data_IF_091606076158
#
_entry.id   IF_091606076158
#
_cell.length_a   1.000
_cell.length_b   1.000
_cell.length_c   1.000
_cell.angle_alpha   90.00
_cell.angle_beta   90.00
_cell.angle_gamma   90.00
#
_symmetry.space_group_name_H-M   'P 1'
#
loop_
_entity.id
_entity.type
_entity.pdbx_description
1 polymer ?
#
# COMPACT_ATOMS: atom_id res chain seq x y z
N UNK A 1 1.30 31.74 -13.61
CA UNK A 1 0.87 31.83 -12.19
C UNK A 1 -0.52 30.23 -12.95
N UNK A 2 -0.49 29.32 -13.38
CA UNK A 2 -0.80 27.94 -14.17
C UNK A 2 -0.68 26.51 -13.14
N UNK A 3 0.84 26.58 -13.13
CA UNK A 3 1.13 25.54 -12.57
C UNK A 3 0.72 25.07 -11.51
N UNK A 4 0.69 25.85 -10.58
CA UNK A 4 0.31 25.59 -8.90
C UNK A 4 -0.73 25.36 -9.11
N UNK A 5 -2.08 25.64 -9.82
CA UNK A 5 -3.19 25.30 -9.33
C UNK A 5 -3.54 23.72 -10.45
N UNK A 6 -2.89 23.35 -11.19
CA UNK A 6 -2.84 22.16 -11.85
C UNK A 6 -2.34 20.94 -11.33
N UNK A 7 -1.52 21.14 -10.35
CA UNK A 7 -0.79 20.61 -9.71
C UNK A 7 -1.44 20.19 -8.15
N UNK A 8 -2.22 21.28 -8.18
CA UNK A 8 -2.79 21.05 -6.94
C UNK A 8 -4.05 19.88 -7.44
N UNK A 9 -4.78 20.06 -8.13
CA UNK A 9 -5.97 19.24 -9.04
C UNK A 9 -5.06 17.79 -9.35
N UNK A 10 -4.32 17.63 -9.81
CA UNK A 10 -3.62 16.00 -9.62
C UNK A 10 -3.50 15.72 -8.49
N UNK A 11 -3.13 16.44 -7.25
CA UNK A 11 -2.84 15.99 -6.22
C UNK A 11 -4.22 15.40 -5.22
N UNK A 12 -5.40 16.27 -5.75
CA UNK A 12 -6.56 16.20 -5.21
C UNK A 12 -6.97 14.76 -5.64
N UNK A 13 -7.20 14.70 -7.10
CA UNK A 13 -7.57 13.79 -7.55
C UNK A 13 -7.01 12.16 -7.42
N UNK A 14 -5.51 12.25 -7.61
CA UNK A 14 -4.50 10.76 -6.97
C UNK A 14 -5.41 10.92 -5.24
N UNK A 15 -5.28 11.48 -4.54
CA UNK A 15 -5.76 11.03 -3.27
C UNK A 15 -7.16 10.75 -3.10
N UNK A 16 -7.92 11.12 -3.83
CA UNK A 16 -9.48 10.59 -4.01
C UNK A 16 -9.25 9.24 -4.51
N UNK A 17 -8.77 8.90 -5.69
CA UNK A 17 -7.99 7.74 -6.26
C UNK A 17 -7.69 6.78 -5.50
N UNK A 18 -6.66 6.90 -4.48
CA UNK A 18 -5.92 6.47 -3.59
C UNK A 18 -6.97 5.89 -2.33
N UNK A 19 -7.68 6.95 -1.91
CA UNK A 19 -8.48 6.58 -0.20
C UNK A 19 -10.00 6.21 -0.98
N UNK A 20 -10.08 5.62 -2.96
CA UNK A 20 -11.34 4.31 -2.63
C UNK A 20 -10.59 3.28 -3.03
N UNK A 21 -9.09 3.54 -3.34
CA UNK A 21 -8.63 2.41 -3.61
C UNK A 21 -8.22 1.40 -2.02
N UNK A 22 -7.92 2.36 -1.13
CA UNK A 22 -8.10 1.87 -0.05
C UNK A 22 -8.96 1.38 0.62
N UNK A 23 -10.06 2.01 0.53
CA UNK A 23 -11.43 1.57 1.15
C UNK A 23 -12.06 -0.24 0.37
N UNK A 24 -11.69 -0.22 -1.01
CA UNK A 24 -11.58 -1.15 -1.38
C UNK A 24 -11.02 -2.30 -0.66
N UNK A 25 -9.65 -1.92 -0.61
CA UNK A 25 -9.19 -2.76 -0.29
C UNK A 25 -8.84 -3.36 1.20
N UNK A 26 -9.67 -2.19 1.93
CA UNK A 26 -10.20 -2.69 3.46
C UNK A 26 -11.24 -3.48 3.76
N UNK A 27 -11.99 -3.57 2.69
CA UNK A 27 -12.53 -5.02 2.80
C UNK A 27 -12.23 -6.02 2.63
N UNK A 28 -11.25 -6.15 1.65
CA UNK A 28 -10.20 -7.90 1.97
C UNK A 28 -9.88 -8.46 2.83
N UNK A 29 -10.29 -9.70 3.46
CA UNK A 29 -9.84 -10.24 4.56
C UNK A 29 -9.24 -11.06 4.34
N UNK A 30 -8.13 -11.06 3.10
CA UNK A 30 -6.97 -12.25 2.90
C UNK A 30 -5.99 -11.17 1.94
N UNK A 31 -4.75 -11.62 1.61
CA UNK A 31 -3.83 -10.67 0.94
C UNK A 31 -4.34 -11.36 -0.18
N UNK A 32 -4.35 -12.58 -0.93
CA UNK A 32 -5.05 -13.07 -2.41
C UNK A 32 -5.96 -12.05 -2.73
N UNK A 33 -7.17 -11.83 -1.99
CA UNK A 33 -8.29 -10.70 -2.32
C UNK A 33 -8.19 -9.64 -2.41
N UNK A 34 -6.98 -8.94 -1.32
CA UNK A 34 -6.56 -7.80 -2.16
C UNK A 34 -5.80 -7.44 -2.78
N UNK A 35 -4.83 -8.84 -3.67
CA UNK A 35 -4.16 -8.89 -4.59
C UNK A 35 -5.64 -8.93 -6.02
N UNK A 36 -6.26 -9.93 -5.93
CA UNK A 36 -7.65 -9.54 -6.59
C UNK A 36 -8.20 -8.07 -7.27
N UNK A 37 -8.56 -7.67 -6.12
CA UNK A 37 -8.82 -6.34 -5.96
C UNK A 37 -7.71 -5.06 -6.64
N UNK A 38 -6.53 -5.46 -6.48
CA UNK A 38 -5.54 -4.70 -7.04
C UNK A 38 -5.50 -4.78 -8.28
N UNK A 39 -5.69 -6.06 -8.87
CA UNK A 39 -5.39 -6.45 -10.52
C UNK A 39 -6.79 -5.29 -11.09
N UNK A 40 -7.44 -5.24 -10.64
CA UNK A 40 -8.60 -3.58 -11.40
C UNK A 40 -7.92 -2.63 -10.89
N UNK A 41 -6.67 -2.44 -10.30
CA UNK A 41 -6.26 -0.96 -10.13
C UNK A 41 -5.45 -1.02 -11.34
N UNK A 42 -5.07 0.68 -11.65
CA UNK A 42 -3.64 0.52 -12.25
C UNK A 42 -2.58 0.24 -11.99
N UNK A 43 -1.52 -0.52 -12.75
CA UNK A 43 -0.42 -0.91 -12.41
C UNK A 43 0.98 0.79 -11.75
N UNK A 44 0.47 1.31 -11.96
CA UNK A 44 1.35 2.80 -11.00
C UNK A 44 0.53 3.29 -9.75
N UNK A 45 -0.49 2.43 -9.63
CA UNK A 45 -1.22 2.36 -8.26
C UNK A 45 -0.04 2.08 -7.05
N UNK A 46 0.20 3.15 -6.20
CA UNK A 46 0.71 2.84 -4.99
C UNK A 46 0.36 1.77 -4.30
N UNK A 47 -1.32 1.68 -4.34
CA UNK A 47 -2.10 0.73 -3.14
C UNK A 47 -1.60 -0.94 -4.34
N UNK A 48 -1.91 -1.12 -4.98
CA UNK A 48 -1.14 -2.57 -5.92
C UNK A 48 0.40 -2.56 -5.72
N UNK A 49 1.04 -1.75 -6.03
CA UNK A 49 2.55 -1.91 -5.55
C UNK A 49 2.77 -2.14 -4.40
N UNK A 50 1.90 -1.60 -2.99
CA UNK A 50 2.50 -2.75 -2.17
C UNK A 50 1.55 -3.48 -1.55
N UNK A 51 0.64 -4.05 -1.85
CA UNK A 51 -0.32 -5.32 -2.33
C UNK A 51 0.92 -6.28 -3.24
N UNK A 52 1.58 -5.90 -3.88
CA UNK A 52 2.76 -6.49 -4.60
C UNK A 52 3.68 -7.20 -3.79
N UNK A 53 4.57 -6.76 -3.09
CA UNK A 53 5.70 -6.05 -2.11
C UNK A 53 5.22 -7.02 -1.17
N UNK A 54 3.78 -6.97 -0.44
CA UNK A 54 3.49 -8.06 0.59
C UNK A 54 3.49 -9.67 0.05
N UNK A 55 2.89 -9.59 -1.24
CA UNK A 55 2.73 -11.45 -1.83
C UNK A 55 4.77 -11.49 -2.08
N UNK A 56 5.20 -10.74 -2.78
CA UNK A 56 5.98 -11.76 -2.83
C UNK A 56 7.04 -11.57 -1.94
N UNK A 57 6.78 -10.88 -0.32
CA UNK A 57 7.74 -11.34 0.41
C UNK A 57 6.72 -13.05 1.38
N UNK A 58 5.40 -12.85 0.90
CA UNK A 58 5.22 -13.86 1.49
C UNK A 58 5.53 -15.03 0.55
N UNK A 59 5.68 -15.21 -0.65
CA UNK A 59 5.89 -15.71 -1.28
C UNK A 59 7.36 -16.41 -1.30
N UNK A 60 8.13 -15.45 -1.33
CA UNK A 60 9.51 -15.56 -1.00
C UNK A 60 9.64 -16.44 0.84
N UNK A 61 9.05 -16.03 1.81
CA UNK A 61 9.03 -17.00 2.65
C UNK A 61 8.32 -17.93 3.35
N UNK A 62 7.47 -18.44 2.43
CA UNK A 62 6.69 -19.64 2.56
C UNK A 62 7.47 -21.19 2.46
N UNK A 63 8.77 -20.83 2.66
CA UNK A 63 9.67 -22.01 2.93
C UNK A 63 10.52 -21.55 4.34
N UNK A 64 9.88 -20.00 5.27
CA UNK A 64 10.61 -19.59 6.56
C UNK A 64 9.50 -20.09 7.59
N UNK A 65 10.01 -20.55 8.82
CA UNK A 65 9.31 -21.06 9.70
C UNK A 65 8.84 -19.72 10.84
N UNK A 66 9.60 -18.51 10.39
CA UNK A 66 9.81 -17.12 11.12
C UNK A 66 8.14 -16.35 10.94
N UNK A 67 7.18 -16.64 10.57
CA UNK A 67 6.37 -16.17 10.48
C UNK A 67 5.60 -14.43 11.06
N UNK A 68 6.11 -14.80 12.48
CA UNK A 68 6.31 -13.37 13.38
C UNK A 68 7.15 -12.16 12.26
N UNK A 69 8.48 -12.66 12.20
CA UNK A 69 9.50 -12.19 11.48
C UNK A 69 8.86 -11.22 9.97
N UNK A 70 8.26 -12.11 9.08
CA UNK A 70 7.93 -11.87 7.90
C UNK A 70 7.01 -10.78 8.32
N UNK A 71 5.84 -10.79 9.11
CA UNK A 71 4.88 -9.83 9.41
C UNK A 71 5.89 -8.82 9.99
N UNK A 72 6.83 -8.28 10.63
CA UNK A 72 7.31 -7.26 10.87
C UNK A 72 8.20 -6.70 9.50
N UNK A 73 8.98 -7.31 9.15
CA UNK A 73 9.55 -7.46 7.80
C UNK A 73 8.99 -6.74 6.97
N UNK A 74 7.65 -7.30 6.72
CA UNK A 74 6.53 -6.61 5.64
C UNK A 74 6.42 -4.87 6.02
N UNK A 75 5.71 -5.00 7.29
CA UNK A 75 5.36 -3.81 7.72
C UNK A 75 6.18 -2.92 7.63
N UNK A 76 7.07 -2.96 8.17
CA UNK A 76 8.34 -1.91 8.16
C UNK A 76 9.25 -1.44 6.92
N UNK A 77 8.83 -2.86 5.81
CA UNK A 77 9.11 -2.42 3.95
C UNK A 77 8.32 -1.49 3.83
N UNK A 78 6.66 -2.01 4.01
CA UNK A 78 5.78 -0.79 3.69
C UNK A 78 5.96 0.41 4.51
N UNK A 79 6.16 0.41 5.40
CA UNK A 79 6.22 2.22 6.30
C UNK A 79 7.25 2.35 5.59
N UNK A 80 8.39 1.95 5.02
CA UNK A 80 9.99 2.78 4.46
C UNK A 80 8.89 2.99 3.29
N UNK A 81 8.33 2.20 2.43
CA UNK A 81 8.01 2.78 1.25
C UNK A 81 7.50 3.89 1.18
N UNK A 82 6.07 3.89 2.08
CA UNK A 82 5.31 5.19 2.56
C UNK A 82 6.27 6.24 2.78
N UNK A 83 6.83 5.66 3.47
CA UNK A 83 7.66 7.33 3.95
C UNK A 83 8.67 7.77 2.61
N UNK A 84 9.40 6.99 1.84
CA UNK A 84 9.86 7.02 1.06
C UNK A 84 9.12 7.91 -0.54
N UNK A 85 7.96 7.65 -0.89
CA UNK A 85 6.79 8.09 -1.35
C UNK A 85 6.39 9.44 -0.87
N UNK A 86 6.28 9.38 0.54
CA UNK A 86 5.34 10.81 0.97
C UNK A 86 6.24 11.71 0.94
N UNK A 87 8.17 11.55 1.01
CA UNK A 87 9.28 12.48 0.80
C UNK A 87 8.70 12.76 -0.84
N UNK A 88 8.81 11.81 -1.35
CA UNK A 88 8.96 12.13 -3.11
C UNK A 88 7.64 13.29 -3.51
N UNK A 89 6.99 12.85 -3.09
CA UNK A 89 5.37 13.60 -2.98
C UNK A 89 5.47 15.03 -2.18
N UNK A 90 6.16 15.45 -1.27
CA UNK A 90 6.75 16.29 -0.63
C UNK A 90 6.16 17.39 -0.68
N UNK A 91 4.97 18.31 -1.36
CA UNK A 91 4.26 18.97 -1.77
C UNK A 91 2.90 19.29 -0.86
N UNK A 92 2.93 18.07 -0.56
CA UNK A 92 0.77 18.19 -0.37
C UNK A 92 0.91 17.07 1.29
N UNK A 93 1.05 17.87 2.11
CA UNK A 93 0.59 17.28 3.84
C UNK A 93 -0.77 16.17 3.55
N UNK A 94 -1.83 16.47 2.75
CA UNK A 94 -2.56 15.60 2.38
C UNK A 94 -2.23 13.69 1.84
N UNK A 95 -1.00 13.15 1.35
CA UNK A 95 -0.79 12.30 0.83
C UNK A 95 -0.55 11.00 1.90
N UNK A 96 0.21 12.15 2.88
CA UNK A 96 1.07 11.49 3.84
C UNK A 96 0.31 10.19 4.68
N UNK A 97 -0.64 11.13 5.08
CA UNK A 97 -2.22 10.96 5.64
C UNK A 97 -2.61 9.52 5.24
N UNK A 98 -3.40 9.75 4.05
CA UNK A 98 -3.68 8.18 3.36
C UNK A 98 -2.53 7.14 2.98
N UNK A 99 -1.78 7.12 2.96
CA UNK A 99 -0.42 6.16 2.91
C UNK A 99 -0.25 5.66 3.75
N UNK A 100 0.19 6.39 4.92
CA UNK A 100 0.55 5.86 6.29
C UNK A 100 -0.58 4.86 6.81
N UNK A 101 -1.75 5.35 6.24
CA UNK A 101 -2.82 4.42 6.65
C UNK A 101 -3.34 2.89 6.23
N UNK A 102 -2.37 2.78 4.37
CA UNK A 102 -2.43 1.56 3.99
C UNK A 102 -1.30 0.85 4.61
N UNK A 103 -0.06 0.91 4.68
CA UNK A 103 0.89 0.37 5.17
C UNK A 103 0.46 -0.91 6.35
N UNK A 104 -0.26 -0.07 7.43
CA UNK A 104 -0.60 -1.23 8.36
C UNK A 104 -1.62 -2.13 8.23
N UNK A 105 -2.32 -1.66 7.47
CA UNK A 105 -3.49 -2.23 6.92
C UNK A 105 -3.30 -3.97 5.65
N UNK A 106 -2.44 -3.76 4.87
CA UNK A 106 -1.61 -4.33 4.17
C UNK A 106 -0.68 -5.29 5.18
N UNK A 107 -0.14 -4.57 6.21
CA UNK A 107 0.59 -5.87 7.14
C UNK A 107 -0.71 -6.81 7.69
N UNK A 108 -1.87 -6.22 7.60
CA UNK A 108 -2.85 -6.98 8.97
C UNK A 108 -3.09 -8.26 7.81
N UNK A 109 -3.25 -8.07 6.48
CA UNK A 109 -3.84 -9.39 5.58
C UNK A 109 -2.93 -9.99 5.32
N UNK A 110 -1.23 -10.39 5.65
CA UNK A 110 -0.48 -11.35 5.49
C UNK A 110 -0.98 -12.30 6.83
N UNK A 111 -1.10 -13.63 6.50
CA UNK A 111 -1.38 -14.65 7.34
C UNK A 111 -0.65 -14.83 8.03
N UNK A 112 -0.65 -15.05 9.62
CA UNK A 112 0.16 -15.31 10.76
C UNK A 112 0.16 -16.87 10.46
N UNK A 113 0.14 -17.57 9.90
CA UNK A 113 0.45 -19.15 9.58
C UNK A 113 -0.09 -19.52 8.55
N UNK A 114 -0.15 -20.18 7.57
CA UNK A 114 -0.37 -21.04 6.65
C UNK A 114 -0.21 -22.27 8.15
N UNK A 115 -0.98 -23.16 8.09
CA UNK A 115 -0.78 -24.66 8.21
C UNK A 115 -0.29 -25.75 7.39
#
# INVERSE_FOLDING_TARGET
MGYLFRQRRRILASKRRLKREQQLVAEARSLDQASDIANGFDAKSLTSQLINEAQNELELSAGSEDNEGIKERTGFRLERRVAAVGRYMGRGNGYLATIGAISPFVACLVPSGAS
#
